data_IF_063593647340
#
_entry.id   IF_063593647340
#
_cell.length_a   1.000
_cell.length_b   1.000
_cell.length_c   1.000
_cell.angle_alpha   90.00
_cell.angle_beta   90.00
_cell.angle_gamma   90.00
#
_symmetry.space_group_name_H-M   'P 1'
#
loop_
_entity.id
_entity.type
_entity.pdbx_description
1 polymer ?
#
# COMPACT_ATOMS: atom_id res chain seq x y z
N UNK A 1 6.07 37.41 1.71
CA UNK A 1 5.97 36.12 0.52
C UNK A 1 6.78 35.08 0.74
N UNK A 2 6.01 33.98 1.25
CA UNK A 2 6.46 32.57 1.65
C UNK A 2 6.15 31.91 0.24
N UNK A 3 7.74 31.15 -0.21
CA UNK A 3 7.53 30.12 -1.32
C UNK A 3 6.58 29.61 -0.99
N UNK A 4 5.35 29.31 -1.64
CA UNK A 4 4.42 27.92 -1.72
C UNK A 4 4.99 26.42 -1.86
N UNK A 5 5.16 25.37 -0.74
CA UNK A 5 5.83 24.58 -1.13
C UNK A 5 5.17 24.17 -1.81
N UNK A 6 6.49 23.11 -3.30
CA UNK A 6 6.08 22.62 -4.48
C UNK A 6 4.72 21.80 -3.75
N UNK A 7 4.06 21.75 -4.71
CA UNK A 7 2.30 20.80 -4.55
C UNK A 7 3.09 19.53 -4.79
N UNK A 8 2.49 18.80 -3.65
CA UNK A 8 2.76 17.48 -3.54
C UNK A 8 2.14 16.74 -4.29
N UNK A 9 2.27 16.24 -5.61
CA UNK A 9 1.98 15.10 -6.81
C UNK A 9 1.84 14.19 -5.69
N UNK A 10 0.20 13.98 -5.36
CA UNK A 10 -0.81 12.89 -5.34
C UNK A 10 -0.02 11.79 -6.18
N UNK A 11 0.12 10.85 -5.64
CA UNK A 11 0.17 9.58 -6.14
C UNK A 11 -1.05 9.10 -7.07
N UNK A 12 -1.24 10.12 -7.83
CA UNK A 12 -2.72 9.97 -8.90
C UNK A 12 -2.22 9.27 -10.00
N UNK A 13 -2.45 7.89 -9.17
CA UNK A 13 -2.86 6.65 -10.82
C UNK A 13 -2.84 7.09 -11.20
N UNK A 14 -2.76 6.66 -12.90
CA UNK A 14 -3.18 7.41 -14.04
C UNK A 14 -5.25 6.78 -14.56
N UNK A 15 -5.15 6.49 -13.86
CA UNK A 15 -6.51 5.28 -13.49
C UNK A 15 -8.11 6.13 -13.64
N UNK A 16 -7.70 7.17 -14.42
CA UNK A 16 -8.89 8.22 -14.25
C UNK A 16 -9.55 8.27 -15.45
N UNK A 17 -9.68 7.59 -16.38
CA UNK A 17 -10.47 7.09 -17.34
C UNK A 17 -11.08 6.02 -17.31
N UNK A 18 -12.74 6.68 -16.74
CA UNK A 18 -13.37 5.70 -16.97
C UNK A 18 -14.43 4.88 -18.31
N UNK A 19 -14.55 3.81 -17.84
CA UNK A 19 -14.94 2.51 -19.17
C UNK A 19 -16.10 2.94 -19.31
N UNK A 20 -17.01 2.44 -20.77
CA UNK A 20 -18.42 2.91 -20.80
C UNK A 20 -18.47 1.26 -19.79
N UNK A 21 -19.93 1.33 -20.30
CA UNK A 21 -20.56 -0.47 -19.53
C UNK A 21 -20.36 -1.14 -21.18
N UNK A 22 -20.25 -1.25 -22.12
CA UNK A 22 -19.97 -1.97 -23.73
C UNK A 22 -18.42 -1.97 -23.57
N UNK A 23 -17.80 -0.94 -23.54
CA UNK A 23 -16.51 -0.96 -23.39
C UNK A 23 -16.06 -2.50 -21.90
N UNK A 24 -16.53 -2.10 -20.55
CA UNK A 24 -16.46 -2.92 -19.68
C UNK A 24 -17.05 -4.31 -19.88
N UNK A 25 -18.09 -4.53 -20.02
CA UNK A 25 -18.73 -5.96 -21.03
C UNK A 25 -17.25 -6.48 -22.31
N UNK A 26 -17.02 -6.05 -23.41
CA UNK A 26 -15.95 -6.33 -24.21
C UNK A 26 -14.87 -6.88 -23.44
N UNK A 27 -14.10 -5.48 -22.85
CA UNK A 27 -12.88 -6.04 -22.33
C UNK A 27 -13.02 -7.18 -21.09
N UNK A 28 -14.27 -7.41 -20.51
CA UNK A 28 -14.04 -8.63 -19.67
C UNK A 28 -14.17 -9.62 -20.66
N UNK A 29 -15.27 -9.94 -20.89
CA UNK A 29 -15.03 -10.85 -21.97
C UNK A 29 -13.71 -11.68 -22.50
N UNK A 30 -13.07 -10.53 -23.40
CA UNK A 30 -11.51 -10.44 -23.97
C UNK A 30 -10.59 -11.30 -22.71
N UNK A 31 -10.38 -10.76 -21.83
CA UNK A 31 -9.67 -11.11 -20.76
C UNK A 31 -10.01 -12.42 -20.15
N UNK A 32 -11.37 -12.87 -20.20
CA UNK A 32 -11.44 -14.02 -19.70
C UNK A 32 -11.04 -15.15 -20.85
N UNK A 33 -11.40 -14.83 -22.42
CA UNK A 33 -10.60 -15.56 -23.31
C UNK A 33 -9.07 -15.89 -23.86
N UNK A 34 -8.60 -14.89 -23.48
CA UNK A 34 -7.19 -14.75 -23.15
C UNK A 34 -6.55 -14.56 -22.75
N UNK A 35 -6.82 -14.12 -21.31
CA UNK A 35 -5.89 -14.92 -20.00
C UNK A 35 -6.27 -15.72 -19.05
N UNK A 36 -7.55 -16.27 -19.07
CA UNK A 36 -8.70 -17.11 -18.28
C UNK A 36 -9.52 -16.90 -17.23
N UNK A 37 -8.78 -15.47 -16.65
CA UNK A 37 -9.43 -14.88 -15.11
C UNK A 37 -10.52 -13.94 -15.76
N UNK A 38 -11.71 -14.34 -14.82
CA UNK A 38 -12.68 -13.50 -14.53
C UNK A 38 -12.60 -12.40 -14.21
N UNK A 39 -13.79 -11.32 -14.66
CA UNK A 39 -13.60 -10.04 -14.06
C UNK A 39 -14.88 -10.02 -13.49
N UNK A 40 -15.16 -8.65 -12.45
CA UNK A 40 -16.01 -8.18 -12.00
C UNK A 40 -16.11 -6.95 -12.30
N UNK A 41 -17.23 -5.83 -12.76
CA UNK A 41 -17.34 -4.66 -13.04
C UNK A 41 -18.27 -3.80 -11.92
N UNK A 42 -17.58 -2.80 -12.00
CA UNK A 42 -17.98 -1.60 -11.04
C UNK A 42 -18.28 -2.52 -9.43
N UNK A 43 -16.95 -3.06 -9.26
CA UNK A 43 -16.58 -3.78 -8.20
C UNK A 43 -16.27 -2.98 -6.44
N UNK A 44 -17.04 -2.84 -5.87
CA UNK A 44 -16.73 -1.95 -4.50
C UNK A 44 -15.82 -2.27 -3.98
N UNK A 45 -14.42 -1.28 -3.98
CA UNK A 45 -13.41 -1.44 -3.26
C UNK A 45 -12.89 -1.25 -2.31
N UNK A 46 -14.40 -0.52 -1.46
CA UNK A 46 -13.94 -0.56 0.30
C UNK A 46 -13.87 -2.38 0.83
N UNK A 47 -14.65 -3.36 0.04
CA UNK A 47 -14.21 -4.43 0.96
C UNK A 47 -12.94 -5.11 0.52
N UNK A 48 -11.94 -4.54 -0.06
CA UNK A 48 -10.72 -4.78 -0.98
C UNK A 48 -9.91 -3.76 0.16
N UNK A 49 -9.78 -2.56 1.08
CA UNK A 49 -8.90 -1.92 1.98
C UNK A 49 -9.42 -1.77 2.91
N UNK A 50 -8.11 -1.97 4.18
CA UNK A 50 -8.54 -2.20 5.17
C UNK A 50 -8.98 -0.88 5.95
N UNK A 51 -9.19 0.21 5.53
CA UNK A 51 -9.76 1.75 5.72
C UNK A 51 -11.16 1.61 5.57
N UNK A 52 -11.66 0.35 4.75
CA UNK A 52 -13.09 -0.28 4.30
C UNK A 52 -13.61 1.18 3.64
N UNK A 53 -12.88 1.88 3.01
CA UNK A 53 -13.38 2.78 1.71
C UNK A 53 -12.84 2.79 0.32
N UNK A 54 -13.58 3.27 -0.65
CA UNK A 54 -13.19 3.05 -1.93
C UNK A 54 -15.04 3.05 -2.83
N UNK A 55 -14.96 3.84 -3.59
CA UNK A 55 -15.74 3.40 -4.75
C UNK A 55 -15.19 2.24 -5.97
N UNK A 56 -16.22 2.32 -6.82
CA UNK A 56 -15.94 1.51 -7.97
C UNK A 56 -14.75 1.10 -8.93
N UNK A 57 -14.13 -0.35 -8.91
CA UNK A 57 -13.70 -0.57 -10.12
C UNK A 57 -14.01 -0.37 -11.40
N UNK A 58 -13.81 -0.25 -12.47
CA UNK A 58 -14.49 -0.18 -13.99
C UNK A 58 -14.74 -1.84 -13.82
N UNK A 59 -13.38 -2.48 -13.90
CA UNK A 59 -13.00 -4.23 -13.91
C UNK A 59 -12.26 -3.76 -13.02
N UNK A 60 -12.50 -5.42 -12.50
CA UNK A 60 -11.64 -5.61 -11.39
C UNK A 60 -11.35 -7.32 -11.66
N UNK A 61 -10.26 -7.49 -11.43
CA UNK A 61 -9.80 -8.95 -11.41
C UNK A 61 -8.90 -9.77 -10.44
N UNK A 62 -8.91 -10.92 -9.87
CA UNK A 62 -7.68 -11.46 -8.92
C UNK A 62 -6.87 -12.10 -9.67
N UNK A 63 -5.44 -12.06 -9.04
CA UNK A 63 -4.44 -12.65 -10.09
C UNK A 63 -3.85 -13.87 -8.77
N UNK A 64 -4.35 -15.00 -9.12
CA UNK A 64 -3.79 -15.94 -8.05
C UNK A 64 -2.40 -16.74 -8.26
N UNK A 65 -2.01 -16.54 -9.18
CA UNK A 65 -0.87 -16.89 -9.83
C UNK A 65 -0.07 -16.07 -10.75
N UNK A 66 1.35 -15.91 -10.98
CA UNK A 66 2.14 -14.83 -11.98
C UNK A 66 1.79 -15.20 -13.27
N UNK A 67 1.46 -16.62 -13.67
CA UNK A 67 1.19 -16.49 -14.63
C UNK A 67 -0.43 -15.29 -15.16
N UNK A 68 -1.14 -15.90 -14.15
CA UNK A 68 -2.36 -14.39 -14.44
C UNK A 68 -1.57 -12.96 -14.23
N UNK A 69 -1.38 -12.57 -13.46
CA UNK A 69 -0.57 -11.53 -13.21
C UNK A 69 0.06 -10.81 -13.97
N UNK A 70 1.00 -11.50 -14.78
CA UNK A 70 2.08 -11.44 -16.31
C UNK A 70 0.60 -11.65 -17.46
N UNK A 71 -0.55 -12.14 -17.30
CA UNK A 71 -1.18 -12.49 -18.35
C UNK A 71 -2.10 -10.99 -18.69
N UNK A 72 -2.44 -10.46 -17.22
CA UNK A 72 -3.54 -9.46 -17.09
C UNK A 72 -2.56 -8.39 -17.35
N UNK A 73 -1.04 -8.08 -16.55
CA UNK A 73 -0.37 -6.85 -17.12
C UNK A 73 -0.05 -6.99 -18.54
N UNK A 74 0.10 -7.72 -19.67
CA UNK A 74 -0.38 -7.79 -20.56
C UNK A 74 -1.20 -7.57 -21.42
N UNK A 75 -2.03 -7.44 -21.36
CA UNK A 75 -3.29 -7.96 -21.74
C UNK A 75 -3.94 -5.94 -21.74
N UNK A 76 -3.44 -5.41 -20.34
CA UNK A 76 -3.62 -4.37 -20.24
C UNK A 76 -3.24 -3.00 -21.24
N UNK A 77 -1.66 -3.44 -21.43
CA UNK A 77 -0.55 -3.03 -21.78
C UNK A 77 -1.07 -3.12 -23.42
N UNK A 78 -1.29 -3.67 -23.99
CA UNK A 78 -1.55 -4.36 -25.13
C UNK A 78 -2.84 -3.48 -25.77
N UNK A 79 -3.71 -2.76 -24.91
CA UNK A 79 -4.85 -1.86 -25.31
C UNK A 79 -4.55 -0.50 -24.52
N UNK A 80 -3.36 -0.28 -24.08
CA UNK A 80 -3.70 1.17 -23.06
C UNK A 80 -4.20 1.76 -22.39
N UNK A 81 -4.87 -0.01 -21.38
CA UNK A 81 -5.63 0.28 -20.76
C UNK A 81 -5.57 0.66 -19.25
N UNK A 82 -6.16 1.61 -18.56
CA UNK A 82 -5.72 1.94 -17.29
C UNK A 82 -5.23 0.80 -16.26
N UNK A 83 -4.63 1.13 -15.25
CA UNK A 83 -4.09 -0.25 -14.43
C UNK A 83 -3.88 0.08 -13.04
N UNK A 84 -4.34 -0.76 -12.24
CA UNK A 84 -4.29 -0.23 -11.15
C UNK A 84 -3.58 -2.04 -10.30
N UNK A 85 -2.78 -1.60 -9.43
CA UNK A 85 -2.49 -3.06 -8.62
C UNK A 85 -2.64 -2.73 -6.99
N UNK A 86 -3.59 -4.00 -6.54
CA UNK A 86 -3.88 -3.84 -5.20
C UNK A 86 -3.44 -5.01 -4.49
N UNK A 87 -2.96 -5.07 -3.16
CA UNK A 87 -2.57 -6.10 -2.04
C UNK A 87 -3.75 -6.57 -1.37
N UNK A 88 -3.14 -6.01 -0.08
CA UNK A 88 -4.47 -5.86 0.47
C UNK A 88 -4.84 -4.69 1.40
N UNK A 89 -4.67 -3.91 0.39
CA UNK A 89 -5.34 -1.97 0.71
C UNK A 89 -4.82 -1.41 2.10
N UNK A 90 -3.82 -2.26 2.45
CA UNK A 90 -3.78 -1.62 3.81
C UNK A 90 -2.94 -0.31 3.97
N UNK A 91 -2.52 0.42 2.91
CA UNK A 91 -1.70 1.84 3.29
C UNK A 91 -2.53 2.73 1.89
N UNK A 92 -4.40 2.60 1.91
CA UNK A 92 -5.02 3.11 0.63
C UNK A 92 -6.06 3.88 1.21
N UNK A 93 -5.85 4.59 0.49
CA UNK A 93 -7.40 6.04 0.72
C UNK A 93 -8.20 5.29 -0.36
N UNK A 94 -9.00 4.83 -1.15
CA UNK A 94 -9.51 4.73 -2.43
C UNK A 94 -10.50 6.01 -2.74
N UNK A 95 -9.94 6.81 -3.48
CA UNK A 95 -11.52 7.42 -3.49
C UNK A 95 -13.06 7.07 -3.73
N UNK A 96 -14.14 7.38 -3.25
CA UNK A 96 -15.30 7.25 -3.32
C UNK A 96 -16.18 7.17 -4.65
N UNK A 97 -15.34 7.88 -5.74
CA UNK A 97 -15.65 7.63 -7.26
C UNK A 97 -14.90 6.89 -7.75
N UNK A 98 -14.30 5.90 -7.18
CA UNK A 98 -13.58 4.41 -7.65
C UNK A 98 -12.26 4.87 -8.16
N UNK A 99 -12.07 4.12 -9.08
CA UNK A 99 -11.30 3.41 -10.02
C UNK A 99 -11.46 3.10 -11.13
N UNK A 100 -10.88 3.96 -12.28
CA UNK A 100 -11.05 3.75 -13.94
C UNK A 100 -10.49 2.41 -14.50
N UNK A 101 -10.74 2.16 -15.34
CA UNK A 101 -9.45 0.91 -16.01
C UNK A 101 -9.97 -0.43 -15.48
N UNK A 102 -8.55 -1.01 -15.19
CA UNK A 102 -8.47 -2.18 -14.75
C UNK A 102 -7.54 -2.56 -13.42
N UNK A 103 -8.18 -2.91 -12.29
CA UNK A 103 -7.79 -3.21 -10.97
C UNK A 103 -7.67 -4.34 -11.03
N UNK A 104 -6.20 -5.00 -10.78
CA UNK A 104 -5.78 -6.21 -10.13
C UNK A 104 -5.22 -6.46 -8.72
N UNK A 105 -6.67 -7.25 -8.37
CA UNK A 105 -5.96 -8.18 -6.97
C UNK A 105 -4.74 -8.82 -6.82
N UNK A 106 -3.66 -8.43 -6.25
CA UNK A 106 -2.54 -9.95 -6.78
C UNK A 106 -2.39 -10.69 -5.36
N UNK A 107 -3.19 -11.80 -5.79
CA UNK A 107 -2.91 -12.69 -4.32
C UNK A 107 -1.97 -13.77 -5.51
N UNK A 108 -1.26 -13.80 -5.86
CA UNK A 108 -0.14 -14.76 -5.84
C UNK A 108 0.80 -15.34 -4.98
N UNK A 109 0.90 -16.11 -4.18
CA UNK A 109 1.11 -16.56 -2.34
C UNK A 109 2.17 -17.61 -2.94
N UNK A 110 2.86 -17.97 -3.69
CA UNK A 110 4.23 -19.08 -3.79
C UNK A 110 4.80 -18.52 -2.64
N UNK A 111 5.90 -19.49 -1.77
CA UNK A 111 7.18 -19.43 -1.22
C UNK A 111 7.48 -20.48 -0.83
N UNK A 112 9.32 -20.32 -1.41
CA UNK A 112 10.20 -21.30 -1.73
C UNK A 112 11.59 -20.96 -0.45
N UNK A 113 11.49 -22.04 0.59
CA UNK A 113 12.77 -21.57 1.32
C UNK A 113 13.60 -22.42 1.12
N UNK A 114 15.22 -21.51 0.33
CA UNK A 114 16.51 -22.73 0.06
C UNK A 114 18.12 -22.01 1.02
N UNK A 115 18.53 -22.58 1.66
CA UNK A 115 19.45 -22.07 2.90
C UNK A 115 18.86 -20.84 3.52
N UNK A 116 19.59 -19.88 3.41
CA UNK A 116 19.44 -18.90 4.27
C UNK A 116 18.39 -17.78 3.41
N UNK A 117 17.80 -18.08 2.16
CA UNK A 117 17.15 -17.22 1.29
C UNK A 117 15.57 -17.70 1.45
N UNK A 118 14.85 -16.56 1.27
CA UNK A 118 13.22 -16.77 0.81
C UNK A 118 12.99 -16.22 -0.03
N UNK A 119 12.37 -17.07 -1.20
CA UNK A 119 11.43 -16.10 -2.13
C UNK A 119 10.40 -16.26 -1.94
N UNK A 120 9.48 -15.20 -2.38
CA UNK A 120 7.98 -15.30 -2.31
C UNK A 120 7.34 -14.49 -3.19
N UNK A 121 6.17 -14.70 -3.90
CA UNK A 121 5.88 -13.77 -4.84
C UNK A 121 5.30 -12.72 -3.85
N UNK A 122 4.62 -12.16 -5.21
CA UNK A 122 4.60 -10.20 -4.56
C UNK A 122 2.74 -10.60 -3.58
N UNK A 123 2.21 -11.11 -4.07
CA UNK A 123 0.35 -11.26 -2.97
C UNK A 123 0.76 -11.88 -1.97
N UNK A 124 2.44 -12.88 -1.25
CA UNK A 124 2.43 -13.03 -0.31
C UNK A 124 1.78 -12.05 1.03
N UNK A 125 1.08 -11.98 1.87
CA UNK A 125 0.98 -11.27 3.14
C UNK A 125 2.11 -11.44 4.42
N UNK A 126 2.55 -10.10 4.56
CA UNK A 126 3.70 -9.84 5.04
C UNK A 126 3.77 -10.73 6.32
N UNK A 127 2.76 -11.23 6.77
CA UNK A 127 2.11 -11.41 8.36
C UNK A 127 3.07 -13.16 8.17
N UNK A 128 2.23 -13.56 6.62
CA UNK A 128 2.80 -15.56 6.03
C UNK A 128 4.32 -15.43 6.40
N UNK A 129 4.86 -14.43 5.26
CA UNK A 129 6.13 -14.27 4.77
C UNK A 129 7.32 -14.52 6.70
N UNK A 130 6.87 -13.55 7.48
CA UNK A 130 7.55 -13.73 8.53
C UNK A 130 7.40 -15.02 9.28
N UNK A 131 5.73 -15.84 9.49
CA UNK A 131 5.89 -17.15 9.75
C UNK A 131 6.70 -18.30 9.21
N UNK A 132 6.67 -18.07 7.71
CA UNK A 132 7.51 -18.94 7.08
C UNK A 132 9.33 -19.10 7.11
N UNK A 133 9.30 -17.93 7.30
CA UNK A 133 10.96 -17.61 7.77
C UNK A 133 11.15 -18.07 9.34
N UNK A 134 10.11 -17.78 10.24
CA UNK A 134 10.08 -18.75 11.50
C UNK A 134 10.09 -20.11 11.28
N UNK A 135 9.06 -20.76 10.57
CA UNK A 135 9.36 -22.36 10.14
C UNK A 135 10.14 -22.63 9.97
N UNK A 136 10.84 -22.02 8.76
CA UNK A 136 12.51 -22.22 8.46
C UNK A 136 13.44 -22.04 9.48
N UNK A 137 12.87 -21.70 10.48
CA UNK A 137 14.31 -21.07 11.49
C UNK A 137 15.36 -20.09 10.98
N UNK A 138 15.19 -19.16 10.44
CA UNK A 138 15.34 -17.89 9.99
C UNK A 138 15.01 -16.24 10.82
N UNK A 139 15.75 -15.58 10.79
CA UNK A 139 15.53 -14.23 11.74
C UNK A 139 15.92 -13.05 10.31
N UNK A 140 15.51 -12.54 10.87
CA UNK A 140 15.37 -10.90 10.48
C UNK A 140 14.18 -10.16 9.54
N UNK A 141 13.30 -11.00 9.50
CA UNK A 141 11.81 -10.09 8.74
C UNK A 141 10.43 -10.24 9.95
N UNK A 142 11.07 -10.53 11.27
CA UNK A 142 10.13 -10.81 12.24
C UNK A 142 9.25 -8.71 12.52
N UNK A 143 9.72 -8.01 11.63
CA UNK A 143 8.95 -6.91 11.75
C UNK A 143 8.09 -6.89 10.53
N UNK A 144 8.28 -7.91 9.86
CA UNK A 144 7.01 -7.92 8.82
C UNK A 144 5.65 -8.36 9.15
N UNK A 145 5.32 -9.29 10.68
CA UNK A 145 4.54 -9.02 11.95
C UNK A 145 3.85 -8.03 12.14
N UNK A 146 4.21 -6.89 11.48
CA UNK A 146 3.57 -5.02 12.06
C UNK A 146 3.21 -4.96 11.04
N UNK A 147 3.41 -5.32 9.44
CA UNK A 147 3.20 -4.42 8.21
C UNK A 147 1.92 -5.49 7.93
N UNK A 148 0.68 -4.77 7.57
CA UNK A 148 -0.77 -5.65 6.98
C UNK A 148 -1.01 -5.65 5.87
N UNK A 149 0.01 -5.68 4.88
CA UNK A 149 0.43 -5.50 3.42
C UNK A 149 0.66 -7.06 2.60
N UNK A 150 1.14 -6.90 1.64
CA UNK A 150 1.74 -7.65 0.84
C UNK A 150 3.47 -7.56 0.49
N UNK A 151 3.59 -8.85 0.27
CA UNK A 151 5.49 -8.43 -0.20
C UNK A 151 5.53 -7.22 -0.86
N UNK A 152 4.64 -7.40 -2.62
CA UNK A 152 4.79 -6.38 -3.56
C UNK A 152 4.69 -4.96 -3.20
N UNK A 153 3.50 -4.49 -2.33
CA UNK A 153 3.48 -3.77 -1.87
C UNK A 153 4.49 -2.81 -0.85
N UNK A 154 5.07 -4.23 -0.17
CA UNK A 154 6.30 -3.69 0.67
C UNK A 154 7.54 -3.66 0.31
N UNK A 155 7.89 -3.78 -0.90
CA UNK A 155 8.65 -3.68 -1.81
C UNK A 155 8.64 -2.49 -2.90
N UNK A 156 7.28 -2.12 -2.75
CA UNK A 156 7.18 -0.84 -3.42
C UNK A 156 7.28 0.07 -2.61
N UNK A 157 6.75 0.42 -0.98
CA UNK A 157 6.88 1.46 -0.48
C UNK A 157 8.02 1.47 0.36
N UNK A 158 9.05 0.79 0.59
CA UNK A 158 10.13 0.03 1.07
C UNK A 158 9.63 0.03 2.44
N UNK A 159 8.69 -1.00 3.01
CA UNK A 159 8.18 -0.95 4.30
C UNK A 159 8.94 -1.60 5.09
N UNK A 160 8.85 -0.63 6.37
CA UNK A 160 9.32 -1.16 7.61
C UNK A 160 8.77 -0.92 8.94
N UNK A 161 9.14 -1.61 9.76
CA UNK A 161 9.08 -1.37 11.30
C UNK A 161 9.97 -1.71 12.01
N UNK A 162 10.13 -1.15 13.60
CA UNK A 162 10.87 -1.69 14.57
C UNK A 162 12.07 -1.93 14.58
N UNK A 163 12.11 -0.73 13.87
CA UNK A 163 13.65 -1.08 13.49
C UNK A 163 14.57 -1.34 11.89
N UNK A 164 14.11 -1.92 11.43
CA UNK A 164 14.21 -3.04 10.40
C UNK A 164 13.02 -2.77 9.41
N UNK A 165 13.66 -2.79 7.83
CA UNK A 165 12.72 -2.36 6.40
C UNK A 165 13.05 -3.83 5.11
N UNK A 166 12.55 -3.82 4.34
CA UNK A 166 12.74 -4.42 3.29
C UNK A 166 14.32 -4.19 2.55
N UNK A 167 14.93 -2.94 2.57
CA UNK A 167 15.98 -2.55 1.58
C UNK A 167 17.24 -3.48 3.19
N UNK A 168 16.59 -3.85 4.06
CA UNK A 168 17.84 -4.18 5.00
C UNK A 168 17.31 -5.91 4.63
N UNK A 169 17.04 -6.44 4.03
CA UNK A 169 16.65 -7.99 4.33
C UNK A 169 16.63 -8.29 2.45
N UNK A 170 16.34 -7.67 1.68
CA UNK A 170 16.17 -7.59 0.02
C UNK A 170 17.36 -8.35 -0.54
N UNK A 171 17.01 -9.21 -1.20
CA UNK A 171 18.18 -9.60 -2.39
C UNK A 171 17.99 -8.85 -3.90
N UNK A 172 17.17 -9.28 -4.11
CA UNK A 172 16.81 -8.80 -5.14
C UNK A 172 15.08 -8.87 -5.33
N UNK A 173 14.30 -8.21 -6.32
CA UNK A 173 13.03 -8.22 -6.61
C UNK A 173 12.92 -8.67 -7.68
N UNK A 174 11.55 -9.21 -8.59
CA UNK A 174 11.36 -9.38 -9.83
C UNK A 174 10.43 -8.35 -10.40
N UNK A 175 10.54 -6.95 -11.26
CA UNK A 175 9.80 -6.33 -11.74
C UNK A 175 9.40 -6.62 -13.34
N UNK A 176 7.97 -6.56 -13.61
CA UNK A 176 7.27 -5.99 -14.95
C UNK A 176 7.64 -4.59 -15.30
N UNK A 177 8.63 -4.37 -16.11
CA UNK A 177 8.65 -2.84 -16.39
C UNK A 177 7.05 -1.86 -17.25
N UNK A 178 6.37 -1.50 -16.59
CA UNK A 178 5.35 -0.68 -17.30
C UNK A 178 5.26 -0.10 -18.70
N UNK A 179 6.71 0.39 -19.16
CA UNK A 179 7.29 0.46 -20.29
C UNK A 179 6.71 -0.25 -21.30
N UNK A 180 8.03 -1.39 -21.37
CA UNK A 180 7.88 -1.96 -22.36
C UNK A 180 7.30 -3.51 -21.79
N UNK A 181 6.98 -3.80 -20.73
CA UNK A 181 6.53 -4.94 -20.22
C UNK A 181 7.77 -6.46 -20.09
N UNK A 182 9.11 -5.53 -20.25
CA UNK A 182 10.20 -6.73 -19.65
C UNK A 182 9.85 -6.77 -18.45
N UNK A 183 10.35 -8.03 -17.93
CA UNK A 183 10.38 -8.21 -16.55
C UNK A 183 11.85 -8.73 -16.20
N UNK A 184 12.96 -8.22 -14.83
CA UNK A 184 14.09 -7.93 -14.51
C UNK A 184 14.08 -7.83 -13.23
N UNK A 185 14.99 -8.80 -12.56
CA UNK A 185 15.60 -8.67 -10.78
C UNK A 185 16.21 -7.67 -10.99
N UNK A 186 16.12 -6.76 -9.64
CA UNK A 186 16.60 -5.93 -9.24
C UNK A 186 16.75 -5.50 -7.91
N UNK A 187 18.42 -5.55 -7.58
CA UNK A 187 18.53 -5.39 -6.28
C UNK A 187 17.91 -4.08 -5.48
N UNK A 188 18.24 -3.98 -3.92
CA UNK A 188 17.87 -2.89 -3.44
C UNK A 188 18.23 -1.33 -4.06
N UNK A 189 19.36 -0.80 -4.96
CA UNK A 189 19.61 -0.28 -5.37
C UNK A 189 18.98 0.37 -6.44
N UNK A 190 19.02 -0.94 -7.29
CA UNK A 190 18.40 -1.04 -8.72
C UNK A 190 16.43 -0.59 -8.75
N UNK A 191 16.15 -0.82 -7.31
CA UNK A 191 14.57 -0.44 -6.76
C UNK A 191 14.96 1.25 -6.44
N UNK A 192 16.22 1.43 -5.92
CA UNK A 192 16.24 3.02 -5.63
C UNK A 192 15.42 3.48 -3.94
N UNK A 193 15.64 2.00 -3.21
CA UNK A 193 15.05 1.70 -2.02
C UNK A 193 15.45 3.02 -0.90
N UNK A 194 14.82 3.70 -0.15
CA UNK A 194 15.22 5.00 0.85
C UNK A 194 13.62 4.66 1.88
N UNK A 195 14.12 5.44 2.99
CA UNK A 195 12.78 5.39 3.95
C UNK A 195 11.58 5.66 3.12
N UNK A 196 10.72 5.15 3.65
CA UNK A 196 9.31 4.96 2.83
C UNK A 196 9.14 5.55 1.31
N UNK A 197 10.51 4.95 0.91
CA UNK A 197 10.55 5.34 -0.84
C UNK A 197 10.98 4.39 -1.93
N UNK A 198 10.85 4.11 -2.92
CA UNK A 198 11.28 3.77 -4.25
C UNK A 198 11.13 4.04 -5.37
N UNK A 199 11.84 3.89 -6.57
CA UNK A 199 11.67 3.96 -8.08
C UNK A 199 10.33 3.94 -8.49
N UNK A 200 9.67 2.81 -7.91
CA UNK A 200 8.65 2.25 -7.94
C UNK A 200 7.28 2.94 -8.16
N UNK A 201 7.45 3.82 -7.07
CA UNK A 201 6.28 5.26 -6.42
C UNK A 201 6.70 6.68 -7.53
N UNK A 202 7.74 6.65 -8.39
CA UNK A 202 7.16 8.08 -9.21
C UNK A 202 7.24 7.83 -10.90
N UNK A 203 6.81 6.83 -10.99
CA UNK A 203 6.17 6.35 -12.30
C UNK A 203 4.99 7.44 -12.49
N UNK A 204 5.36 7.90 -13.76
CA UNK A 204 4.33 9.23 -14.62
C UNK A 204 2.93 8.20 -14.41
N UNK A 205 2.22 9.10 -15.33
CA UNK A 205 1.10 8.55 -16.31
C UNK A 205 1.02 7.12 -17.22
N UNK A 206 0.54 5.80 -16.52
CA UNK A 206 0.59 4.87 -17.43
C UNK A 206 0.82 3.64 -16.90
N UNK A 207 1.09 2.68 -17.37
CA UNK A 207 1.16 1.20 -16.77
C UNK A 207 1.94 1.09 -15.56
N UNK A 208 2.15 0.95 -14.62
CA UNK A 208 2.62 1.21 -13.13
C UNK A 208 3.92 -0.14 -13.44
N UNK A 209 5.41 -0.15 -13.06
CA UNK A 209 5.88 -1.53 -12.44
C UNK A 209 5.35 -2.12 -11.69
N UNK A 210 5.10 -3.34 -12.21
CA UNK A 210 5.10 -4.61 -11.19
C UNK A 210 5.60 -5.55 -10.57
N UNK A 211 5.91 -5.34 -9.52
CA UNK A 211 6.07 -6.79 -8.48
C UNK A 211 5.74 -7.85 -8.73
N UNK A 212 6.26 -8.81 -9.29
CA UNK A 212 5.82 -10.47 -8.99
C UNK A 212 6.78 -11.56 -7.91
N UNK A 213 7.73 -10.81 -7.45
CA UNK A 213 8.09 -11.56 -6.31
C UNK A 213 9.33 -11.11 -5.91
N UNK A 214 9.48 -11.44 -4.27
CA UNK A 214 10.97 -11.24 -4.06
C UNK A 214 11.82 -11.66 -3.64
N UNK A 215 13.40 -12.01 -3.08
CA UNK A 215 13.94 -12.96 -2.77
C UNK A 215 14.84 -12.86 -1.66
N UNK A 216 14.82 -12.76 -0.31
CA UNK A 216 15.42 -12.47 0.68
C UNK A 216 16.08 -13.44 1.76
N UNK A 217 17.25 -12.71 2.02
CA UNK A 217 18.64 -12.52 2.14
C UNK A 217 18.68 -12.33 4.12
N UNK A 218 18.33 -14.10 4.43
CA UNK A 218 18.16 -13.63 6.44
C UNK A 218 19.26 -14.80 6.98
N UNK A 219 19.03 -14.90 8.24
CA UNK A 219 20.22 -15.34 8.80
C UNK A 219 19.64 -16.58 9.82
N UNK A 220 19.98 -18.03 9.64
CA UNK A 220 19.50 -18.82 10.92
C UNK A 220 19.49 -17.92 11.96
N UNK A 221 18.79 -18.52 13.46
CA UNK A 221 18.25 -18.41 14.16
C UNK A 221 17.73 -19.30 15.48
N UNK A 222 18.22 -19.43 16.67
CA UNK A 222 17.39 -20.58 17.09
C UNK A 222 15.89 -19.92 17.39
N UNK A 223 14.72 -21.14 16.86
CA UNK A 223 13.26 -20.60 16.99
C UNK A 223 12.42 -19.89 18.66
N UNK A 224 13.08 -20.12 19.63
CA UNK A 224 12.94 -19.63 20.52
C UNK A 224 12.95 -18.07 20.43
N UNK A 225 14.02 -17.75 19.85
CA UNK A 225 13.93 -16.50 19.76
C UNK A 225 13.90 -15.74 19.08
N UNK A 226 13.57 -15.97 17.42
CA UNK A 226 12.20 -15.44 16.81
C UNK A 226 11.44 -15.48 17.32
N UNK A 227 10.99 -16.67 18.21
CA UNK A 227 8.97 -16.73 18.47
C UNK A 227 9.13 -15.35 19.35
N UNK A 228 9.93 -15.30 20.81
CA UNK A 228 10.71 -14.02 21.51
C UNK A 228 10.05 -12.80 20.82
N UNK A 229 10.74 -12.90 19.59
CA UNK A 229 10.31 -11.20 19.05
C UNK A 229 9.38 -11.03 18.44
N UNK A 230 9.03 -12.18 17.83
CA UNK A 230 7.38 -11.54 17.31
C UNK A 230 6.64 -11.56 18.39
N UNK A 231 6.35 -12.21 19.14
CA UNK A 231 5.71 -11.70 20.81
C UNK A 231 5.69 -10.23 21.17
N UNK A 232 7.23 -10.36 21.50
CA UNK A 232 7.83 -8.44 21.86
C UNK A 232 6.71 -7.74 20.56
N UNK A 233 6.72 -8.14 19.55
CA UNK A 233 5.66 -7.33 18.15
C UNK A 233 5.22 -7.08 18.25
N UNK A 234 4.39 -8.36 18.42
CA UNK A 234 2.64 -8.38 19.06
C UNK A 234 2.28 -7.80 20.27
N UNK A 235 2.91 -8.11 20.74
CA UNK A 235 2.21 -6.65 22.79
C UNK A 235 2.83 -5.48 21.86
N UNK A 236 3.96 -5.04 21.67
CA UNK A 236 3.53 -3.62 21.12
C UNK A 236 2.80 -2.87 20.44
N UNK A 237 1.79 -3.62 19.39
CA UNK A 237 0.88 -3.54 18.56
C UNK A 237 -0.32 -3.50 18.88
N UNK A 238 -0.56 -4.39 20.52
CA UNK A 238 -1.66 -4.41 21.10
C UNK A 238 -1.90 -3.52 21.73
N UNK A 239 -0.89 -3.07 22.36
CA UNK A 239 -0.75 -1.64 23.39
C UNK A 239 -0.63 -0.14 22.57
N UNK A 240 -0.29 -0.42 21.59
CA UNK A 240 0.25 1.38 21.04
C UNK A 240 -0.68 1.52 19.69
N UNK A 241 -1.35 0.36 18.81
CA UNK A 241 -2.03 0.34 17.26
C UNK A 241 -3.73 0.39 17.74
N UNK A 242 -4.42 0.85 17.00
CA UNK A 242 -6.24 0.41 17.13
C UNK A 242 -6.60 -0.52 16.18
N UNK A 243 -5.46 -1.55 17.12
CA UNK A 243 -6.03 -3.28 16.40
C UNK A 243 -7.25 -3.01 16.16
N UNK A 244 -7.74 -3.83 15.27
CA UNK A 244 -9.53 -4.32 15.21
C UNK A 244 -10.60 -3.11 14.69
N UNK A 245 -10.11 -2.25 14.59
CA UNK A 245 -10.76 -0.72 13.89
C UNK A 245 -10.33 -0.56 12.29
N UNK A 246 -11.06 0.27 11.57
CA UNK A 246 -10.61 -0.04 10.30
C UNK A 246 -9.78 1.01 10.05
N UNK A 247 -8.50 0.84 9.41
CA UNK A 247 -7.51 1.85 9.08
C UNK A 247 -6.20 1.77 8.27
N UNK A 248 -5.57 2.55 7.76
CA UNK A 248 -4.92 2.54 6.83
C UNK A 248 -3.09 2.69 7.01
N UNK A 249 -2.74 2.12 8.29
CA UNK A 249 -1.84 2.59 9.13
C UNK A 249 -1.29 3.91 9.49
N UNK A 250 -0.02 4.56 9.67
CA UNK A 250 -0.03 5.32 9.90
C UNK A 250 0.27 6.21 8.69
N UNK A 251 -0.76 7.61 8.98
CA UNK A 251 -0.96 8.63 7.88
C UNK A 251 -0.18 9.10 7.33
N UNK A 252 0.89 9.94 8.37
CA UNK A 252 1.83 10.27 8.05
C UNK A 252 3.67 9.85 8.18
N UNK A 253 4.12 10.57 7.45
CA UNK A 253 5.54 9.93 7.84
C UNK A 253 6.11 10.79 8.76
N UNK A 254 7.42 9.87 9.56
CA UNK A 254 7.81 10.70 10.81
C UNK A 254 8.92 12.08 10.06
N UNK A 255 8.62 13.10 10.26
CA UNK A 255 9.70 13.79 9.93
C UNK A 255 11.06 13.71 10.25
N UNK A 256 12.29 14.25 9.10
CA UNK A 256 13.84 13.64 9.50
C UNK A 256 14.17 14.12 10.32
N UNK A 257 13.82 14.46 11.27
CA UNK A 257 14.43 15.65 12.34
C UNK A 257 13.06 15.52 13.67
N UNK A 258 13.31 15.57 15.00
CA UNK A 258 12.81 16.34 16.04
C UNK A 258 11.40 15.06 16.11
N UNK A 259 10.10 15.38 16.23
CA UNK A 259 9.54 14.81 16.85
C UNK A 259 8.68 13.72 15.84
N UNK A 260 7.85 12.93 16.53
CA UNK A 260 7.19 12.24 15.42
C UNK A 260 6.15 12.76 15.21
N UNK A 261 5.79 11.89 13.68
CA UNK A 261 4.35 12.65 13.50
C UNK A 261 2.94 12.31 14.32
N UNK A 262 3.03 10.90 14.85
CA UNK A 262 2.31 11.27 16.10
C UNK A 262 2.21 11.50 17.16
N UNK A 263 3.62 11.89 17.71
CA UNK A 263 4.18 12.67 18.82
C UNK A 263 3.43 14.35 18.34
N UNK A 264 3.80 15.17 17.82
CA UNK A 264 3.20 16.18 17.05
C UNK A 264 1.63 16.56 16.73
N UNK A 265 0.60 15.32 16.41
CA UNK A 265 -0.68 15.22 16.33
C UNK A 265 -1.36 15.33 17.79
N UNK A 266 -0.40 14.74 18.54
CA UNK A 266 -0.84 14.22 19.84
C UNK A 266 -0.71 15.60 20.87
N UNK A 267 0.57 16.12 20.44
CA UNK A 267 0.61 17.68 21.33
C UNK A 267 -0.25 18.65 20.45
N UNK A 268 -0.60 18.76 19.83
CA UNK A 268 -1.94 19.27 18.78
C UNK A 268 -2.76 19.13 19.39
N UNK A 269 -3.39 18.32 20.56
CA UNK A 269 -4.42 17.88 21.16
C UNK A 269 -5.68 17.52 20.04
N UNK A 270 -5.26 16.45 19.19
CA UNK A 270 -5.93 15.98 17.72
C UNK A 270 -6.60 14.56 18.18
N UNK A 271 -6.31 14.14 18.66
CA UNK A 271 -6.77 13.28 19.30
C UNK A 271 -8.13 13.00 19.49
N UNK A 272 -8.72 11.88 18.66
CA UNK A 272 -10.41 11.92 18.75
C UNK A 272 -10.93 13.11 17.96
N UNK A 273 -10.25 14.01 16.92
CA UNK A 273 -10.95 15.16 16.37
C UNK A 273 -11.48 14.27 15.01
N UNK A 274 -12.50 14.46 14.85
CA UNK A 274 -13.78 14.05 13.65
C UNK A 274 -13.87 14.76 12.19
N UNK A 275 -14.11 14.21 10.81
CA UNK A 275 -14.79 14.96 9.96
C UNK A 275 -15.92 13.21 9.27
N UNK A 276 -17.15 13.62 9.71
CA UNK A 276 -17.46 12.58 9.31
C UNK A 276 -17.68 11.39 10.01
N UNK A 277 -17.39 9.92 9.20
CA UNK A 277 -17.41 9.04 9.81
C UNK A 277 -15.68 8.18 10.47
N UNK A 278 -14.90 9.41 9.94
CA UNK A 278 -13.61 9.36 10.23
C UNK A 278 -12.52 9.91 11.65
N UNK A 279 -12.21 9.34 12.15
CA UNK A 279 -11.56 10.25 13.56
C UNK A 279 -10.11 9.98 13.58
N UNK A 280 -9.43 10.85 14.19
CA UNK A 280 -7.97 10.21 14.37
C UNK A 280 -8.18 9.67 16.14
N UNK A 281 -7.28 8.52 16.13
CA UNK A 281 -7.39 7.45 17.23
C UNK A 281 -7.13 7.84 18.41
N UNK A 282 -7.80 7.58 19.18
CA UNK A 282 -7.41 7.88 20.95
C UNK A 282 -5.79 7.20 21.46
N UNK A 283 -5.89 6.07 20.31
CA UNK A 283 -4.42 4.98 20.70
C UNK A 283 -3.19 5.74 20.31
N UNK A 284 -3.39 6.07 18.99
CA UNK A 284 -2.20 6.42 18.34
C UNK A 284 -2.26 7.58 17.30
N UNK A 285 -2.19 9.12 17.78
CA UNK A 285 -2.44 10.14 17.13
C UNK A 285 -2.14 10.21 15.15
N UNK A 286 -0.95 9.13 15.26
CA UNK A 286 -0.88 9.42 13.87
C UNK A 286 -1.69 8.20 12.76
N UNK A 287 -2.64 7.72 13.35
CA UNK A 287 -3.71 6.84 12.93
C UNK A 287 -5.18 7.62 12.83
N UNK A 288 -5.95 7.52 11.32
CA UNK A 288 -7.39 7.97 11.50
C UNK A 288 -8.14 6.45 11.29
N UNK A 289 -8.69 6.28 11.97
CA UNK A 289 -10.03 5.32 12.16
C UNK A 289 -11.31 5.69 11.80
N UNK A 290 -11.88 4.35 11.02
CA UNK A 290 -13.14 4.87 10.32
C UNK A 290 -14.11 3.94 11.45
N UNK A 291 -15.41 4.69 11.90
CA UNK A 291 -16.57 4.05 12.55
C UNK A 291 -17.20 2.91 11.53
N UNK A 292 -17.14 2.69 10.61
CA UNK A 292 -17.43 1.90 9.15
C UNK A 292 -18.87 2.61 8.67
N UNK A 293 -19.11 4.52 8.93
CA UNK A 293 -19.96 4.87 7.94
C UNK A 293 -19.16 6.29 7.27
N UNK A 294 -17.77 6.12 7.77
CA UNK A 294 -17.34 7.30 6.86
C UNK A 294 -16.78 6.83 5.35
N UNK A 295 -16.64 7.65 5.05
CA UNK A 295 -16.43 8.15 3.34
C UNK A 295 -14.76 8.20 3.21
N UNK A 296 -14.23 8.15 1.96
CA UNK A 296 -13.41 8.36 1.22
C UNK A 296 -12.84 9.71 1.77
N UNK A 297 -13.67 10.31 1.61
CA UNK A 297 -13.15 12.29 1.10
C UNK A 297 -13.70 12.33 2.74
N UNK A 298 -14.32 11.86 3.85
CA UNK A 298 -14.11 12.20 5.28
C UNK A 298 -12.65 11.93 6.05
N UNK A 299 -11.89 10.75 5.10
CA UNK A 299 -10.31 10.64 5.77
C UNK A 299 -9.52 11.57 4.99
N UNK A 300 -9.29 11.60 3.86
CA UNK A 300 -9.24 13.15 3.28
C UNK A 300 -9.19 14.22 3.84
N UNK A 301 -10.24 14.63 4.00
CA UNK A 301 -10.29 15.71 4.75
C UNK A 301 -9.63 16.07 6.13
N UNK A 302 -9.57 15.30 7.30
CA UNK A 302 -9.44 14.96 8.36
C UNK A 302 -7.81 14.91 8.12
N UNK A 303 -7.43 14.01 7.09
CA UNK A 303 -5.82 13.90 7.00
C UNK A 303 -5.05 15.60 6.93
N UNK A 304 -6.04 15.99 5.70
CA UNK A 304 -5.73 17.43 5.45
C UNK A 304 -5.93 18.65 6.68
N UNK A 305 -6.76 18.59 7.27
CA UNK A 305 -7.39 19.27 8.79
C UNK A 305 -5.84 18.90 10.09
N UNK A 306 -5.64 17.64 10.39
CA UNK A 306 -4.67 17.05 10.74
C UNK A 306 -3.09 18.47 10.32
N UNK A 307 -3.01 17.89 9.31
CA UNK A 307 -1.61 18.26 8.82
C UNK A 307 -1.48 20.08 8.71
N UNK A 308 -2.71 20.64 8.27
CA UNK A 308 -2.66 21.98 8.92
C UNK A 308 -2.77 22.47 10.17
N UNK A 309 -3.36 21.78 10.80
CA UNK A 309 -3.39 22.37 12.57
C UNK A 309 -1.32 22.05 13.16
N UNK A 310 -0.82 21.08 12.73
CA UNK A 310 0.34 20.62 13.02
C UNK A 310 1.55 21.70 12.41
N UNK A 311 0.99 21.54 11.16
CA UNK A 311 2.25 23.21 10.13
C UNK A 311 2.00 24.39 10.70
N UNK A 312 0.51 24.90 11.56
CA UNK A 312 0.66 26.03 11.95
C UNK A 312 0.95 26.27 13.03
N UNK A 313 0.74 25.16 14.39
CA UNK A 313 1.48 25.25 15.78
C UNK A 313 2.85 25.26 15.90
N UNK A 314 3.45 24.18 14.86
CA UNK A 314 4.64 23.38 15.20
C UNK A 314 5.96 23.75 13.95
N UNK A 315 5.07 24.74 12.88
CA UNK A 315 6.32 24.95 11.32
C UNK A 315 6.36 23.63 10.96
N UNK A 316 6.04 22.42 11.10
CA UNK A 316 6.13 21.42 10.69
C UNK A 316 5.25 20.52 9.56
N UNK A 317 5.49 20.50 8.49
CA UNK A 317 5.26 20.19 7.16
C UNK A 317 5.11 18.48 7.19
N UNK A 318 3.60 17.84 7.66
CA UNK A 318 3.71 16.65 7.81
C UNK A 318 3.15 16.01 6.07
N UNK A 319 4.30 14.79 5.74
CA UNK A 319 3.42 14.07 4.37
C UNK A 319 3.03 13.34 4.52
N UNK A 320 2.13 12.68 3.88
CA UNK A 320 0.85 11.59 3.55
C UNK A 320 2.34 10.38 3.51
N UNK A 321 1.88 9.34 4.39
CA UNK A 321 2.58 8.05 4.10
C UNK A 321 1.40 7.19 3.41
N UNK A 322 0.21 7.22 3.97
CA UNK A 322 -0.89 6.83 3.17
C UNK A 322 -1.04 7.21 1.36
N UNK A 323 -1.74 6.44 0.45
CA UNK A 323 -1.91 6.74 -0.70
C UNK A 323 -3.04 7.35 -0.99
N UNK A 324 -3.58 8.50 -1.62
CA UNK A 324 -4.19 8.98 -1.84
C UNK A 324 -4.82 8.29 -3.39
N UNK A 325 -6.02 7.17 -3.68
CA UNK A 325 -5.65 6.30 -4.95
C UNK A 325 -6.97 6.54 -5.50
N UNK A 326 -7.16 6.77 -7.05
CA UNK A 326 -8.21 6.60 -8.12
C UNK A 326 -8.92 7.85 -8.23
N UNK A 327 -10.26 8.24 -8.68
CA UNK A 327 -10.76 9.43 -9.29
C UNK A 327 -10.50 10.79 -8.17
N UNK A 328 -9.76 11.28 -7.62
CA UNK A 328 -10.17 12.95 -7.09
C UNK A 328 -10.03 14.24 -7.58
N UNK A 329 -10.58 14.44 -9.45
CA UNK A 329 -10.97 15.37 -9.49
C UNK A 329 -12.20 15.71 -8.73
N UNK A 330 -12.00 17.40 -9.23
CA UNK A 330 -12.79 18.11 -8.58
C UNK A 330 -12.17 18.67 -6.80
N UNK A 331 -11.44 17.61 -6.56
CA UNK A 331 -11.22 17.73 -5.03
C UNK A 331 -10.57 19.24 -4.94
N UNK A 332 -10.75 20.35 -3.54
CA UNK A 332 -10.51 20.93 -3.66
C UNK A 332 -9.66 21.29 -2.05
N UNK A 333 -8.35 21.20 -2.13
CA UNK A 333 -8.02 21.44 -1.32
C UNK A 333 -8.01 22.45 -0.10
N UNK A 334 -8.65 22.20 1.46
CA UNK A 334 -9.10 22.92 2.70
C UNK A 334 -10.72 23.43 2.48
N UNK A 335 -11.19 22.90 1.88
CA UNK A 335 -12.90 23.22 1.29
C UNK A 335 -13.44 22.05 2.66
N UNK A 336 -13.45 23.03 4.19
CA UNK A 336 -13.97 22.21 5.17
C UNK A 336 -14.96 23.61 5.70
#
# INVERSE_FOLDING_TARGET
>A
MAARPAGHRDVTTSATRRLADEEKLRLGTEIQRRVGVKTSRDEPLARFTTMRVGGPADLFAVAHNLFELRGLARFARARDLPLFLLGRGSDLVISDRGIGGLVIQVRAEGARVAGSRITVEAGVPMARLATVAKEAGLSGVEFALAIPGTVGGAVWANAGAHGSDIRGVLVEASVISGDDGTEAALDPDGLGLAYRESRLKHRGAGIPDIVTWATLGLVPAEPGAIEARLDEIRRWRRAHQPLGLPSAGSVFRNPEQGPSAGELIDRAGLKGRRVGGASVSEKHANFIVNDGHGTAADVRRLAELVGREVADRFGVVLRPEVVFAGDWSGWEEGAA
#
